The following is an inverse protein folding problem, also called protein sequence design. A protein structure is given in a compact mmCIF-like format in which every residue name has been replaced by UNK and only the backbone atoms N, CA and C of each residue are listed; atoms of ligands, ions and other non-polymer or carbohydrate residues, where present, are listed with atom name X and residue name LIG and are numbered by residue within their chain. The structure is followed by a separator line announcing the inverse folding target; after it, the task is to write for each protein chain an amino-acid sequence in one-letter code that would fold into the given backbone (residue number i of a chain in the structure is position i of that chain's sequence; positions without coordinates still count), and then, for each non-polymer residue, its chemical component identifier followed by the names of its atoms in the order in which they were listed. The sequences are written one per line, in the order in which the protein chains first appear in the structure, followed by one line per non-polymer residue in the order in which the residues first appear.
data_IF_253839713313
#
_entry.id   IF_253839713313
#
_cell.length_a   1.000
_cell.length_b   1.000
_cell.length_c   1.000
_cell.angle_alpha   90.00
_cell.angle_beta   90.00
_cell.angle_gamma   90.00
#
_symmetry.space_group_name_H-M   'P 1'
#
loop_
_entity.id
_entity.type
_entity.pdbx_description
1 polymer ?
#
# COMPACT_ATOMS: atom_id res chain seq x y z
N UNK A 1 30.24 2.71 13.22
CA UNK A 1 31.51 2.63 11.77
C UNK A 1 30.92 1.26 11.28
N UNK A 2 30.78 -0.06 12.68
CA UNK A 2 30.35 -1.45 12.58
C UNK A 2 29.10 -1.63 11.61
N UNK A 3 27.83 -1.03 12.38
CA UNK A 3 26.87 -0.64 11.98
C UNK A 3 26.98 -0.32 10.12
N UNK A 4 26.95 0.38 9.49
CA UNK A 4 27.42 1.07 8.56
C UNK A 4 28.10 0.03 7.57
N UNK A 5 29.06 -0.79 7.41
CA UNK A 5 29.46 -1.78 7.15
C UNK A 5 28.96 -2.91 7.07
N UNK A 6 28.27 -3.05 8.06
CA UNK A 6 26.96 -4.49 8.42
C UNK A 6 26.15 -4.01 6.94
N UNK A 7 25.00 -2.86 6.75
CA UNK A 7 24.72 -2.71 6.36
C UNK A 7 24.96 -2.84 4.57
N UNK A 8 25.94 -2.09 4.37
CA UNK A 8 26.68 -2.51 2.88
C UNK A 8 26.89 -3.75 2.69
N UNK A 9 27.17 -4.87 3.78
CA UNK A 9 27.34 -5.84 3.26
C UNK A 9 26.33 -6.69 3.21
N UNK A 10 25.47 -6.28 3.53
CA UNK A 10 23.71 -6.91 3.33
C UNK A 10 23.56 -6.40 2.23
N UNK A 11 23.73 -5.06 1.73
CA UNK A 11 22.84 -4.63 0.41
C UNK A 11 23.82 -5.39 -0.73
N UNK A 12 25.44 -5.35 -0.81
CA UNK A 12 25.95 -6.29 -1.55
C UNK A 12 25.86 -7.61 -1.87
N UNK A 13 25.79 -8.44 -0.53
CA UNK A 13 25.07 -9.51 -0.71
C UNK A 13 23.76 -9.89 -1.29
N UNK A 14 23.00 -8.99 -1.27
CA UNK A 14 21.42 -8.91 -1.75
C UNK A 14 21.79 -8.59 -3.06
N UNK A 15 22.23 -7.32 -3.66
CA UNK A 15 22.28 -7.13 -5.38
C UNK A 15 23.42 -8.34 -5.94
N UNK A 16 24.21 -9.25 -5.13
CA UNK A 16 24.81 -10.17 -5.97
C UNK A 16 24.21 -11.44 -6.08
N UNK A 17 23.42 -11.66 -4.61
CA UNK A 17 22.47 -13.06 -4.87
C UNK A 17 21.06 -12.44 -6.15
N UNK A 18 20.75 -11.18 -6.51
CA UNK A 18 20.35 -10.82 -7.49
C UNK A 18 20.73 -10.58 -8.90
N UNK A 19 22.03 -10.61 -8.93
CA UNK A 19 22.88 -10.79 -10.17
C UNK A 19 23.17 -12.05 -10.39
N UNK A 20 23.49 -12.59 -9.30
CA UNK A 20 23.62 -14.45 -9.31
C UNK A 20 22.64 -14.94 -10.36
N UNK A 21 20.69 -15.29 -9.53
CA UNK A 21 20.00 -15.13 -9.77
C UNK A 21 19.41 -14.85 -11.24
N UNK A 22 19.64 -14.27 -11.93
CA UNK A 22 19.71 -13.71 -13.27
C UNK A 22 20.56 -14.09 -13.96
N UNK A 23 21.85 -14.08 -13.66
CA UNK A 23 22.40 -14.91 -14.88
C UNK A 23 22.27 -16.68 -14.57
N UNK A 24 21.77 -17.59 -13.78
CA UNK A 24 21.33 -19.10 -14.02
C UNK A 24 20.36 -18.61 -14.76
N UNK A 25 19.79 -17.59 -15.14
CA UNK A 25 18.34 -17.52 -15.52
C UNK A 25 18.35 -17.54 -17.63
N UNK A 26 19.78 -17.51 -17.41
CA UNK A 26 20.29 -17.71 -18.91
C UNK A 26 19.54 -16.72 -19.83
N UNK A 27 19.55 -15.93 -19.37
CA UNK A 27 18.79 -14.35 -20.68
C UNK A 27 20.14 -14.29 -21.29
N UNK A 28 19.84 -14.17 -22.63
CA UNK A 28 21.01 -13.57 -23.53
C UNK A 28 21.43 -12.24 -23.19
N UNK A 29 23.04 -10.87 -22.73
CA UNK A 29 22.76 -10.01 -22.58
C UNK A 29 21.81 -9.00 -23.63
N UNK A 30 21.48 -9.17 -24.51
CA UNK A 30 20.45 -8.65 -25.11
C UNK A 30 19.08 -8.28 -24.76
N UNK A 31 18.60 -9.16 -24.02
CA UNK A 31 17.17 -9.24 -23.21
C UNK A 31 17.58 -9.11 -21.49
N UNK A 32 18.14 -8.97 -20.71
CA UNK A 32 18.11 -8.60 -19.51
C UNK A 32 17.99 -7.01 -19.01
N UNK A 33 18.63 -6.18 -20.34
CA UNK A 33 17.82 -4.86 -19.94
C UNK A 33 16.30 -4.57 -20.34
N UNK A 34 15.77 -5.50 -21.02
CA UNK A 34 14.04 -5.41 -21.50
C UNK A 34 14.05 -6.48 -20.32
N UNK A 35 14.33 -7.49 -19.76
CA UNK A 35 13.92 -7.89 -18.56
C UNK A 35 13.57 -7.16 -17.33
N UNK A 36 15.32 -6.22 -17.02
CA UNK A 36 14.80 -5.05 -15.70
C UNK A 36 14.11 -4.12 -15.75
N UNK A 37 13.49 -3.82 -16.90
CA UNK A 37 12.37 -2.54 -17.63
C UNK A 37 11.43 -3.76 -16.93
N UNK A 38 11.13 -4.82 -17.44
CA UNK A 38 9.75 -5.65 -17.20
C UNK A 38 9.27 -6.05 -15.81
N UNK A 39 10.38 -6.07 -15.01
CA UNK A 39 10.51 -6.32 -13.59
C UNK A 39 10.22 -4.77 -12.56
N UNK A 40 10.69 -3.85 -13.04
CA UNK A 40 10.21 -2.33 -12.70
C UNK A 40 9.02 -2.35 -12.97
N UNK A 41 8.14 -2.53 -14.04
CA UNK A 41 6.97 -2.14 -14.43
C UNK A 41 6.19 -2.96 -14.08
N UNK A 42 6.96 -4.46 -13.57
CA UNK A 42 5.80 -5.42 -13.25
C UNK A 42 5.59 -4.78 -11.79
N UNK A 43 6.71 -4.67 -10.92
CA UNK A 43 6.68 -4.21 -10.00
C UNK A 43 5.57 -3.32 -9.26
N UNK A 44 5.72 -2.04 -10.32
CA UNK A 44 5.15 -0.44 -10.30
C UNK A 44 3.62 -0.70 -10.15
N UNK A 45 2.91 -2.16 -11.30
CA UNK A 45 1.89 -2.28 -11.92
C UNK A 45 1.42 -2.79 -10.24
N UNK A 46 2.56 -4.07 -9.56
CA UNK A 46 1.90 -4.19 -8.12
C UNK A 46 1.86 -3.72 -7.38
N UNK A 47 2.65 -2.55 -7.03
CA UNK A 47 2.56 -1.47 -6.17
C UNK A 47 1.04 -0.70 -6.30
N UNK A 48 0.65 -0.33 -7.42
CA UNK A 48 -0.37 0.70 -7.53
C UNK A 48 -1.35 -0.64 -7.83
N UNK A 49 -1.70 -1.71 -7.54
CA UNK A 49 -2.75 -2.72 -7.66
C UNK A 49 -2.79 -2.78 -6.08
N UNK A 50 -1.84 -2.90 -5.02
CA UNK A 50 -1.91 -2.81 -3.73
C UNK A 50 -2.50 -1.65 -3.27
N UNK A 51 -2.49 -0.38 -3.64
CA UNK A 51 -2.85 0.71 -3.26
C UNK A 51 -4.35 0.91 -3.77
N UNK A 52 -4.39 0.43 -5.20
CA UNK A 52 -5.55 0.58 -6.02
C UNK A 52 -6.82 -0.92 -4.68
N UNK A 53 -6.21 -1.84 -4.10
CA UNK A 53 -7.23 -3.12 -3.85
C UNK A 53 -7.13 -1.84 -2.43
N UNK A 54 -6.18 -1.21 -1.38
CA UNK A 54 -6.43 -0.40 -0.17
C UNK A 54 -6.79 0.62 -0.51
N UNK A 55 -7.47 1.24 -1.56
CA UNK A 55 -8.42 2.73 -1.71
C UNK A 55 -10.39 1.30 -2.40
N UNK A 56 -10.27 0.70 -2.67
CA UNK A 56 -11.20 -0.16 -3.04
C UNK A 56 -11.91 -0.69 -1.96
N UNK A 57 -11.01 -1.08 -1.43
CA UNK A 57 -10.99 -1.57 0.05
C UNK A 57 -10.66 -0.57 1.06
N UNK A 58 -10.89 0.43 1.25
CA UNK A 58 -11.29 1.26 2.15
C UNK A 58 -11.83 0.59 3.43
N UNK A 59 -10.64 0.76 4.47
CA UNK A 59 -11.27 0.21 5.85
C UNK A 59 -12.56 0.55 6.00
N UNK A 60 -13.63 0.24 5.52
CA UNK A 60 -14.96 0.33 5.85
C UNK A 60 -14.75 -0.86 7.09
N UNK A 61 -14.19 -0.08 8.38
CA UNK A 61 -14.68 -1.12 9.75
C UNK A 61 -15.84 -0.53 10.03
N UNK A 62 -16.42 -1.72 9.75
CA UNK A 62 -18.17 -1.57 9.96
C UNK A 62 -18.63 -1.57 11.18
N UNK A 63 -17.70 -1.57 12.00
CA UNK A 63 -18.06 -0.97 13.32
C UNK A 63 -17.50 0.85 13.62
N UNK A 64 -16.24 1.41 12.98
CA UNK A 64 -16.90 2.84 12.79
C UNK A 64 -17.86 3.28 12.10
N UNK A 65 -18.46 3.08 11.26
CA UNK A 65 -19.37 3.20 10.39
C UNK A 65 -20.54 3.19 11.07
N UNK A 66 -20.85 2.14 12.11
CA UNK A 66 -22.24 2.30 12.77
C UNK A 66 -21.84 3.24 14.41
N UNK A 67 -20.89 3.47 14.83
CA UNK A 67 -20.27 4.08 16.00
C UNK A 67 -20.80 5.83 15.33
N UNK A 68 -20.44 5.97 14.25
CA UNK A 68 -20.23 7.53 13.41
C UNK A 68 -21.88 7.71 12.92
N UNK A 69 -22.92 6.56 12.75
CA UNK A 69 -24.13 6.75 12.34
C UNK A 69 -24.83 6.89 13.65
N UNK A 70 -24.17 6.29 14.91
CA UNK A 70 -24.78 6.37 15.90
C UNK A 70 -24.67 8.32 16.26
N UNK A 71 -23.53 8.40 16.97
CA UNK A 71 -22.88 9.50 17.41
C UNK A 71 -24.04 10.89 16.50
N UNK A 72 -24.00 10.85 15.24
CA UNK A 72 -24.73 11.58 14.27
C UNK A 72 -26.41 11.70 14.70
N UNK A 73 -26.93 10.39 15.21
CA UNK A 73 -28.16 9.96 15.42
C UNK A 73 -28.27 11.30 16.68
N UNK A 74 -27.43 10.81 17.82
CA UNK A 74 -27.48 11.38 19.15
C UNK A 74 -27.39 13.61 19.08
N UNK A 75 -26.34 13.30 18.30
CA UNK A 75 -26.31 15.11 17.92
C UNK A 75 -27.54 15.70 17.09
N UNK A 76 -28.05 14.62 16.58
CA UNK A 76 -29.70 15.20 15.45
C UNK A 76 -30.94 15.48 16.98
N UNK A 77 -30.95 14.47 17.69
CA UNK A 77 -31.46 14.55 18.65
C UNK A 77 -31.39 15.42 19.40
N UNK A 78 -29.72 16.15 20.18
CA UNK A 78 -29.61 17.35 20.52
C UNK A 78 -29.86 18.75 20.28
N UNK A 79 -29.42 18.58 19.20
CA UNK A 79 -30.16 19.46 18.67
C UNK A 79 -31.29 20.12 17.52
N UNK A 80 -32.77 18.62 17.55
CA UNK A 80 -34.21 18.81 17.95
C UNK A 80 -34.24 19.43 19.22
N UNK A 81 -34.04 18.81 20.42
CA UNK A 81 -34.24 19.36 21.71
C UNK A 81 -33.85 20.78 22.41
N UNK A 82 -32.91 21.49 21.35
CA UNK A 82 -32.62 22.42 21.34
C UNK A 82 -33.17 23.46 20.49
N UNK A 83 -34.30 23.10 19.61
CA UNK A 83 -35.17 23.59 18.53
C UNK A 83 -34.26 23.75 17.02
N UNK A 84 -33.24 23.27 16.81
CA UNK A 84 -32.60 23.39 15.61
C UNK A 84 -33.36 22.30 15.09
N UNK A 85 -33.90 22.42 13.68
CA UNK A 85 -34.58 21.58 12.77
C UNK A 85 -33.86 21.37 11.82
N UNK A 86 -32.80 19.79 11.51
CA UNK A 86 -31.80 19.49 11.10
C UNK A 86 -32.20 18.60 10.18
N UNK A 87 -33.04 18.54 8.67
CA UNK A 87 -33.74 18.04 7.93
C UNK A 87 -33.98 16.24 8.57
N UNK A 88 -35.11 15.70 8.35
CA UNK A 88 -35.19 14.25 7.84
C UNK A 88 -34.83 13.82 6.43
N UNK A 89 -33.80 13.54 6.59
CA UNK A 89 -33.70 11.69 5.20
C UNK A 89 -31.75 12.26 5.87
#
# INVERSE_FOLDING_TARGET
MKHVLKIMALLVAISAFWIGLLETSVVPRSYTWLLAIYLIVSLGCYGLLMVGIGLMLFPTCPQEAVLLQKDIAEAKEFLKNKGVDVGSD
#
